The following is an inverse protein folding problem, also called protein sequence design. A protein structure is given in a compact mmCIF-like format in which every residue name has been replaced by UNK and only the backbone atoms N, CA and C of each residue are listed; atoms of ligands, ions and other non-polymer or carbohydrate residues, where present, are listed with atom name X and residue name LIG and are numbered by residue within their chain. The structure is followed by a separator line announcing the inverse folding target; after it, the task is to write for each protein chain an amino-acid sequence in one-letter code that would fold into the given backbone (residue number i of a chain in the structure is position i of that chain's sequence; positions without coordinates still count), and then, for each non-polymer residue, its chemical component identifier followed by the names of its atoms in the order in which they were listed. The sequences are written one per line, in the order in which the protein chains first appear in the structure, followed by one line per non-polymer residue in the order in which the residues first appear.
data_IF_198442926211
#
_entry.id   IF_198442926211
#
_cell.length_a   1.000
_cell.length_b   1.000
_cell.length_c   1.000
_cell.angle_alpha   90.00
_cell.angle_beta   90.00
_cell.angle_gamma   90.00
#
_symmetry.space_group_name_H-M   'P 1'
#
loop_
_entity.id
_entity.type
_entity.pdbx_description
1 polymer ?
#
# COMPACT_ATOMS: atom_id res chain seq x y z
N UNK A 1 10.06 1.76 19.57
CA UNK A 1 9.48 2.42 18.25
C UNK A 1 10.29 2.52 16.95
N UNK A 2 10.37 1.74 15.87
CA UNK A 2 11.17 1.67 14.92
C UNK A 2 10.44 2.58 13.83
N UNK A 3 10.67 3.96 13.60
CA UNK A 3 9.78 4.85 12.59
C UNK A 3 11.29 5.77 12.45
N UNK A 4 10.60 5.91 11.07
CA UNK A 4 11.66 6.57 10.31
C UNK A 4 10.70 8.37 10.10
N UNK A 5 11.81 9.21 11.19
CA UNK A 5 11.29 10.61 10.75
C UNK A 5 12.67 11.56 10.82
N UNK A 6 12.92 12.75 10.34
CA UNK A 6 13.82 14.13 10.90
C UNK A 6 15.03 13.53 9.99
N UNK A 7 14.50 12.64 8.74
CA UNK A 7 16.24 12.34 7.78
C UNK A 7 15.33 13.03 6.14
N UNK A 8 16.35 13.55 5.65
CA UNK A 8 16.27 14.22 4.06
C UNK A 8 15.86 13.51 3.33
N UNK A 9 15.94 12.40 3.09
CA UNK A 9 15.22 11.08 2.14
C UNK A 9 14.28 10.63 2.96
N UNK A 10 12.70 10.31 1.56
CA UNK A 10 11.91 9.40 1.89
C UNK A 10 12.67 8.05 1.55
N UNK A 11 11.32 7.27 2.34
CA UNK A 11 11.93 5.61 2.77
C UNK A 11 10.79 5.26 2.72
N UNK A 12 11.14 3.81 1.10
CA UNK A 12 9.93 2.39 1.27
C UNK A 12 10.81 1.21 2.11
N UNK A 13 9.49 1.08 2.98
CA UNK A 13 10.20 -0.02 4.37
C UNK A 13 9.26 -0.98 3.06
N UNK A 14 9.74 -2.21 3.46
CA UNK A 14 9.55 -3.45 2.76
C UNK A 14 9.28 -4.23 3.90
N UNK A 15 7.91 -4.86 4.43
CA UNK A 15 7.88 -6.17 5.34
C UNK A 15 8.08 -7.51 4.13
N UNK A 16 8.94 -8.21 4.25
CA UNK A 16 9.38 -9.13 3.61
C UNK A 16 9.47 -10.37 5.04
N UNK A 17 8.90 -11.96 4.16
CA UNK A 17 9.45 -12.89 5.01
C UNK A 17 10.21 -13.69 4.44
N UNK A 18 10.89 -14.57 4.68
CA UNK A 18 12.23 -15.67 4.00
C UNK A 18 11.12 -16.93 3.54
N UNK A 19 10.40 -16.80 4.09
CA UNK A 19 9.22 -17.66 3.86
C UNK A 19 7.88 -17.61 3.11
N UNK A 20 7.93 -16.49 2.64
CA UNK A 20 6.65 -16.48 1.92
C UNK A 20 7.45 -16.56 0.46
N UNK A 21 6.18 -16.90 -0.41
CA UNK A 21 6.57 -17.55 -1.74
C UNK A 21 6.47 -16.03 -2.64
N UNK A 22 5.43 -15.27 -2.20
CA UNK A 22 5.44 -14.03 -2.98
C UNK A 22 6.79 -12.74 -2.88
N UNK A 23 7.06 -13.40 -1.50
CA UNK A 23 8.47 -12.38 -0.84
C UNK A 23 9.55 -12.71 -1.93
N UNK A 24 9.58 -13.91 -2.44
CA UNK A 24 10.88 -14.37 -3.30
C UNK A 24 10.90 -13.18 -4.65
N UNK A 25 10.10 -12.85 -5.31
CA UNK A 25 10.03 -12.28 -6.35
C UNK A 25 10.68 -10.41 -5.83
N UNK A 26 10.38 -10.01 -4.63
CA UNK A 26 10.66 -9.15 -4.18
C UNK A 26 12.43 -9.03 -3.72
N UNK A 27 12.57 -10.04 -3.03
CA UNK A 27 14.13 -10.17 -2.58
C UNK A 27 15.27 -10.66 -3.85
N UNK A 28 14.39 -11.18 -5.25
CA UNK A 28 15.30 -10.97 -6.40
C UNK A 28 15.38 -9.94 -6.70
N UNK A 29 14.29 -9.47 -6.92
CA UNK A 29 14.37 -7.90 -7.22
C UNK A 29 15.23 -6.83 -6.36
N UNK A 30 15.40 -6.78 -5.24
CA UNK A 30 16.40 -5.61 -4.62
C UNK A 30 17.37 -6.37 -4.87
N UNK A 31 17.96 -7.33 -5.03
CA UNK A 31 19.37 -7.41 -5.84
C UNK A 31 20.05 -6.80 -7.07
N UNK A 32 18.64 -6.10 -7.21
CA UNK A 32 19.11 -4.90 -8.98
C UNK A 32 18.78 -3.83 -8.40
N UNK A 33 19.36 -3.36 -7.12
CA UNK A 33 18.51 -2.03 -6.45
C UNK A 33 18.27 -0.88 -8.05
N UNK A 34 19.56 -0.52 -8.55
CA UNK A 34 19.66 0.24 -10.17
C UNK A 34 18.71 0.31 -10.60
N UNK A 35 17.52 -1.03 -10.82
CA UNK A 35 16.55 -1.77 -11.65
C UNK A 35 15.12 -0.78 -11.30
N UNK A 36 15.24 -0.75 -9.74
CA UNK A 36 13.83 -0.50 -9.04
C UNK A 36 13.29 0.89 -9.36
N UNK A 37 13.88 1.73 -10.35
CA UNK A 37 13.65 2.82 -10.52
C UNK A 37 12.69 3.77 -9.19
N UNK A 38 12.97 3.57 -8.28
CA UNK A 38 12.38 4.79 -6.81
C UNK A 38 12.65 5.84 -6.96
N UNK A 39 11.86 6.79 -6.87
CA UNK A 39 11.79 7.56 -7.02
C UNK A 39 13.03 8.46 -6.21
N UNK A 40 13.47 9.66 -6.73
CA UNK A 40 15.01 10.43 -6.75
C UNK A 40 14.59 10.90 -4.83
N UNK A 41 15.97 10.36 -4.33
CA UNK A 41 16.03 10.67 -3.09
C UNK A 41 15.43 10.05 -2.27
N UNK A 42 14.68 8.65 -2.64
CA UNK A 42 14.22 7.89 -2.23
C UNK A 42 14.98 6.55 -1.49
N UNK A 43 15.37 6.03 -0.36
CA UNK A 43 16.08 4.67 0.59
C UNK A 43 14.64 3.84 0.46
N UNK A 44 15.75 2.31 -0.07
CA UNK A 44 14.68 1.15 0.60
C UNK A 44 15.51 0.33 1.47
N UNK A 45 14.42 0.11 2.22
CA UNK A 45 14.79 -0.99 3.62
C UNK A 45 13.72 -1.84 3.85
N UNK A 46 14.47 -2.97 4.18
CA UNK A 46 13.81 -4.37 4.19
C UNK A 46 13.65 -4.38 5.75
N UNK A 47 12.17 -4.68 5.97
CA UNK A 47 12.01 -5.28 7.62
C UNK A 47 11.47 -6.63 7.79
N UNK A 48 11.93 -7.55 8.48
CA UNK A 48 11.31 -9.02 8.84
C UNK A 48 11.00 -8.90 9.86
N UNK A 49 10.10 -10.45 10.42
CA UNK A 49 10.02 -10.25 11.59
C UNK A 49 11.56 -10.98 12.27
N UNK A 50 11.67 -10.73 13.64
CA UNK A 50 12.65 -11.14 14.87
C UNK A 50 13.27 -12.23 14.74
N UNK A 51 13.98 -12.81 15.79
CA UNK A 51 14.61 -13.98 15.66
C UNK A 51 13.74 -15.15 16.04
N UNK A 52 12.67 -14.44 16.98
CA UNK A 52 11.56 -14.87 17.49
C UNK A 52 10.88 -16.12 16.44
N UNK A 53 10.16 -15.57 15.17
CA UNK A 53 9.49 -15.84 14.45
C UNK A 53 10.27 -16.11 13.04
N UNK A 54 11.03 -15.83 12.12
CA UNK A 54 12.13 -15.57 11.53
C UNK A 54 13.57 -16.40 12.01
N UNK A 55 13.89 -17.49 10.93
CA UNK A 55 15.57 -17.96 10.79
C UNK A 55 16.72 -16.35 10.37
N UNK A 56 17.42 -16.04 11.04
CA UNK A 56 18.40 -14.91 10.76
C UNK A 56 19.31 -15.65 9.76
N UNK A 57 19.60 -16.90 9.41
CA UNK A 57 20.43 -17.23 8.39
C UNK A 57 19.57 -17.21 7.11
N UNK A 58 18.21 -17.43 7.17
CA UNK A 58 17.68 -17.91 5.40
C UNK A 58 17.69 -16.27 5.73
N UNK A 59 16.86 -14.92 6.14
CA UNK A 59 17.20 -14.02 6.05
C UNK A 59 18.24 -13.21 5.33
N UNK A 60 19.70 -13.58 6.18
CA UNK A 60 21.19 -13.66 5.65
C UNK A 60 21.35 -13.82 4.02
N UNK A 61 20.55 -14.49 3.96
CA UNK A 61 21.01 -15.67 2.71
C UNK A 61 20.21 -14.54 1.24
N UNK A 62 19.00 -14.14 1.46
CA UNK A 62 18.24 -13.90 0.99
C UNK A 62 18.29 -12.01 0.94
N UNK A 63 18.97 -11.25 1.94
CA UNK A 63 19.21 -9.95 2.34
C UNK A 63 20.52 -9.46 1.22
N UNK A 64 19.86 -8.31 -0.52
CA UNK A 64 20.80 -7.88 -1.26
C UNK A 64 21.85 -7.42 -0.03
N UNK A 65 23.19 -7.12 -0.29
CA UNK A 65 24.45 -6.49 0.14
C UNK A 65 23.82 -4.85 -0.01
N UNK A 66 23.30 -4.50 -1.03
CA UNK A 66 23.29 -2.82 -0.88
C UNK A 66 21.91 -2.22 -0.18
N UNK A 67 20.99 -3.28 0.04
CA UNK A 67 19.54 -3.41 0.76
C UNK A 67 19.75 -3.17 2.52
N UNK A 68 19.99 -2.08 2.97
CA UNK A 68 20.00 -2.20 4.51
C UNK A 68 18.30 -3.52 5.14
N UNK A 69 18.51 -4.33 5.62
CA UNK A 69 17.78 -5.28 6.10
C UNK A 69 17.72 -5.22 7.54
N UNK A 70 16.46 -5.47 8.71
CA UNK A 70 16.49 -5.36 9.95
C UNK A 70 15.31 -6.44 10.18
N UNK A 71 15.55 -7.37 11.10
CA UNK A 71 14.85 -7.82 11.71
C UNK A 71 14.08 -7.58 13.38
N UNK A 72 12.83 -7.26 12.67
CA UNK A 72 12.50 -6.38 13.69
C UNK A 72 10.83 -6.69 14.12
N UNK A 73 10.48 -7.65 15.19
CA UNK A 73 8.67 -7.87 15.12
C UNK A 73 8.35 -6.93 15.52
N UNK A 74 8.74 -6.18 16.51
CA UNK A 74 8.25 -5.19 16.77
C UNK A 74 8.11 -3.86 15.78
N UNK A 75 8.61 -3.54 14.23
CA UNK A 75 8.14 -2.44 13.46
C UNK A 75 6.94 -3.71 12.27
N UNK A 76 6.84 -4.67 12.44
CA UNK A 76 5.33 -4.93 12.04
C UNK A 76 4.30 -4.46 12.81
N UNK A 77 4.59 -4.55 14.20
CA UNK A 77 3.39 -4.04 15.27
C UNK A 77 3.01 -2.12 15.04
N UNK A 78 4.46 -1.84 15.28
CA UNK A 78 4.67 -0.37 15.43
C UNK A 78 3.58 0.44 13.62
N UNK A 79 3.48 -0.25 12.63
CA UNK A 79 3.00 0.07 11.12
C UNK A 79 1.66 -0.92 11.05
N UNK A 80 1.23 -1.84 11.99
CA UNK A 80 -0.12 -2.23 11.93
C UNK A 80 0.05 -3.31 10.65
N UNK A 81 1.04 -3.85 10.16
CA UNK A 81 1.49 -4.49 9.30
C UNK A 81 0.75 -6.30 9.07
N UNK A 82 -0.01 -6.35 8.52
CA UNK A 82 -1.08 -7.62 8.44
C UNK A 82 -0.58 -8.90 7.91
N UNK A 83 0.61 -8.82 7.70
CA UNK A 83 1.57 -9.62 6.52
C UNK A 83 2.34 -9.40 5.37
N UNK A 84 3.35 -10.52 5.10
CA UNK A 84 4.03 -10.55 4.14
C UNK A 84 3.73 -10.57 2.98
N UNK A 85 4.10 -10.08 1.71
CA UNK A 85 4.55 -8.79 1.44
C UNK A 85 3.58 -7.49 1.48
N UNK A 86 4.41 -6.37 2.54
CA UNK A 86 3.46 -5.34 2.88
C UNK A 86 4.61 -4.18 2.77
N UNK A 87 4.21 -2.72 1.93
CA UNK A 87 4.99 -1.84 1.83
C UNK A 87 4.32 -0.48 2.34
N UNK A 88 5.51 0.14 3.05
CA UNK A 88 5.15 1.67 3.47
C UNK A 88 6.49 2.71 2.99
N UNK A 89 5.77 3.13 2.23
CA UNK A 89 6.52 4.85 1.61
C UNK A 89 6.33 5.79 2.67
N UNK A 90 7.27 6.36 3.32
CA UNK A 90 7.13 7.21 4.43
C UNK A 90 7.92 8.91 4.08
N UNK A 91 7.23 9.66 3.94
CA UNK A 91 8.28 11.00 3.80
C UNK A 91 9.51 11.03 5.36
N UNK A 92 10.64 11.38 4.60
CA UNK A 92 11.30 11.60 5.39
C UNK A 92 11.85 12.62 6.80
N UNK A 93 11.43 13.94 5.86
CA UNK A 93 11.16 15.07 7.30
C UNK A 93 10.27 14.48 7.62
N UNK A 94 8.63 14.65 7.49
CA UNK A 94 7.61 14.71 8.65
C UNK A 94 7.63 13.19 9.39
N UNK A 95 8.14 12.04 8.75
CA UNK A 95 7.91 10.59 9.04
C UNK A 95 6.40 10.43 8.94
N UNK A 96 5.91 10.83 7.72
CA UNK A 96 4.40 10.79 7.80
C UNK A 96 4.41 9.69 7.03
N UNK A 97 3.29 8.52 6.63
CA UNK A 97 3.08 7.84 5.73
C UNK A 97 2.62 8.51 4.67
N UNK A 98 3.07 8.54 3.30
CA UNK A 98 2.15 9.03 2.14
C UNK A 98 1.45 7.76 1.25
N UNK A 99 1.76 6.51 1.62
CA UNK A 99 1.14 5.12 1.34
C UNK A 99 1.79 3.83 1.34
N UNK A 100 0.68 2.97 1.67
CA UNK A 100 1.26 1.51 2.29
C UNK A 100 0.31 0.65 0.90
N UNK A 101 0.76 -0.28 1.06
CA UNK A 101 -0.18 -1.77 0.29
C UNK A 101 0.64 -3.33 0.37
N UNK A 102 0.18 -4.24 -0.85
CA UNK A 102 0.74 -5.18 -1.28
C UNK A 102 0.42 -5.26 -2.63
N UNK A 103 1.43 -5.98 -3.29
CA UNK A 103 1.47 -6.50 -4.42
C UNK A 103 2.26 -7.82 -4.50
N UNK A 104 1.88 -7.68 -6.22
CA UNK A 104 2.41 -9.38 -6.52
C UNK A 104 3.59 -9.39 -7.27
N UNK A 105 4.23 -8.42 -7.46
CA UNK A 105 5.12 -7.90 -7.62
C UNK A 105 6.25 -5.95 -7.20
N UNK A 106 7.70 -6.04 -8.15
CA UNK A 106 7.84 -4.62 -7.48
C UNK A 106 6.65 -3.63 -8.42
N UNK A 107 6.65 -4.01 -10.06
CA UNK A 107 6.03 -3.19 -11.06
C UNK A 107 4.89 -2.36 -9.90
N UNK A 108 3.87 -3.47 -10.00
CA UNK A 108 3.06 -3.12 -9.21
C UNK A 108 2.69 -1.79 -8.24
N UNK A 109 3.80 -2.10 -7.05
CA UNK A 109 4.44 -1.79 -5.85
C UNK A 109 4.77 -0.09 -6.12
N UNK A 110 5.48 0.10 -7.36
CA UNK A 110 6.17 1.15 -7.89
C UNK A 110 4.90 1.85 -8.18
N UNK A 111 4.08 1.29 -9.32
CA UNK A 111 3.05 1.80 -9.42
C UNK A 111 2.42 2.74 -8.56
N UNK A 112 1.62 1.72 -7.41
CA UNK A 112 0.81 2.71 -6.54
C UNK A 112 1.57 3.37 -5.47
N UNK A 113 3.37 3.17 -5.47
CA UNK A 113 4.26 4.57 -4.65
C UNK A 113 3.94 5.81 -5.23
N UNK A 114 4.23 4.89 -7.08
CA UNK A 114 4.26 6.96 -7.41
C UNK A 114 2.84 7.69 -7.86
N UNK A 115 1.45 6.91 -7.62
CA UNK A 115 0.08 7.32 -7.35
C UNK A 115 0.39 8.12 -6.24
N UNK A 116 0.27 7.81 -4.96
CA UNK A 116 0.27 8.29 -3.78
C UNK A 116 1.44 9.34 -3.81
N UNK A 117 2.47 9.52 -4.78
CA UNK A 117 3.43 10.87 -4.61
C UNK A 117 2.57 11.45 -5.34
N UNK A 118 2.22 11.21 -6.02
CA UNK A 118 1.56 12.26 -7.09
C UNK A 118 0.51 12.82 -6.40
N UNK A 119 -0.40 12.12 -5.48
CA UNK A 119 -1.40 12.45 -4.93
C UNK A 119 -1.41 13.64 -3.66
N UNK A 120 0.25 13.43 -3.03
CA UNK A 120 0.68 13.97 -1.84
C UNK A 120 1.41 15.17 -2.61
N UNK A 121 1.97 15.12 -3.01
CA UNK A 121 2.37 16.74 -4.10
C UNK A 121 1.53 17.34 -4.58
N UNK A 122 -0.23 17.19 -5.21
CA UNK A 122 -0.98 18.16 -5.85
C UNK A 122 -1.68 18.18 -3.95
N UNK A 123 -2.00 17.55 -3.03
CA UNK A 123 -2.25 18.18 -1.80
C UNK A 123 -1.81 19.05 -1.04
N UNK A 124 -0.33 18.65 -0.84
CA UNK A 124 1.02 19.82 -0.40
C UNK A 124 0.89 21.23 -1.08
N UNK A 125 0.60 21.40 -2.99
CA UNK A 125 0.55 22.17 -3.73
C UNK A 125 -0.67 23.10 -3.55
N UNK A 126 -1.87 22.23 -2.93
CA UNK A 126 -3.17 22.58 -2.85
C UNK A 126 -2.60 23.46 -1.41
N UNK A 127 -2.35 22.74 -0.72
CA UNK A 127 -1.91 23.39 0.92
C UNK A 127 -1.28 24.16 1.21
N UNK A 128 -0.26 24.60 -0.20
CA UNK A 128 0.33 26.08 -0.03
C UNK A 128 -0.22 27.01 -0.69
N UNK A 129 -1.52 27.09 -1.09
CA UNK A 129 -2.53 27.84 -1.37
C UNK A 129 -3.74 28.34 -0.64
N UNK A 130 -3.26 27.16 0.65
CA UNK A 130 -4.44 27.20 2.33
C UNK A 130 -4.18 28.79 3.03
N UNK A 131 -5.35 29.50 2.94
CA UNK A 131 -5.25 30.69 4.08
C UNK A 131 -5.03 29.57 5.64
N UNK A 132 -4.62 30.45 6.48
CA UNK A 132 -4.71 29.42 7.65
C UNK A 132 -5.96 29.44 7.96
N UNK A 133 -6.09 28.02 8.86
CA UNK A 133 -7.23 27.60 9.08
C UNK A 133 -7.24 28.11 10.20
N UNK A 134 -8.09 29.00 11.15
CA UNK A 134 -8.94 29.16 12.39
C UNK A 134 -9.83 28.43 12.88
N UNK A 135 -10.04 27.64 14.20
CA UNK A 135 -11.12 27.31 15.14
C UNK A 135 -12.33 26.79 14.13
N UNK A 136 -12.76 26.80 13.08
CA UNK A 136 -14.06 26.70 12.34
C UNK A 136 -14.44 25.21 11.91
N UNK A 137 -13.22 24.07 11.65
CA UNK A 137 -13.75 23.14 11.99
C UNK A 137 -14.29 22.15 12.88
N UNK A 138 -14.02 22.29 13.80
CA UNK A 138 -14.81 21.99 15.15
C UNK A 138 -16.09 21.88 15.01
N UNK A 139 -16.87 22.86 14.88
CA UNK A 139 -18.13 23.31 14.78
C UNK A 139 -18.70 22.66 13.23
N UNK A 140 -18.18 22.76 12.18
CA UNK A 140 -18.47 21.99 10.59
C UNK A 140 -18.95 20.39 11.28
N UNK A 141 -17.65 19.81 11.66
CA UNK A 141 -17.68 18.20 12.45
C UNK A 141 -18.80 18.57 13.29
N UNK A 142 -18.97 19.44 14.30
CA UNK A 142 -20.19 19.23 14.89
C UNK A 142 -21.90 18.96 13.94
N UNK A 143 -21.92 20.14 13.21
CA UNK A 143 -22.96 19.89 12.26
C UNK A 143 -23.62 18.86 11.79
N UNK A 144 -21.94 18.48 11.05
CA UNK A 144 -22.05 17.04 10.09
C UNK A 144 -22.51 16.04 11.09
N UNK A 145 -22.11 15.48 12.07
CA UNK A 145 -22.39 14.49 13.11
C UNK A 145 -23.80 14.70 13.27
N UNK A 146 -24.39 15.88 13.73
CA UNK A 146 -25.77 15.62 14.10
C UNK A 146 -26.96 16.08 13.05
N UNK A 147 -26.80 16.15 11.89
CA UNK A 147 -27.14 15.35 10.77
C UNK A 147 -27.19 14.50 10.45
N UNK A 148 -25.76 13.60 10.29
CA UNK A 148 -25.94 12.05 10.63
C UNK A 148 -26.65 11.54 11.23
N UNK A 149 -26.44 11.77 12.43
CA UNK A 149 -27.58 10.88 13.37
C UNK A 149 -29.18 11.63 13.59
N UNK A 150 -29.21 12.70 13.11
CA UNK A 150 -30.65 13.01 12.79
C UNK A 150 -31.35 12.31 11.56
N UNK A 151 -30.41 11.54 10.89
CA UNK A 151 -30.78 10.63 9.86
C UNK A 151 -30.85 9.39 9.76
N UNK A 152 -30.70 8.90 11.43
CA UNK A 152 -30.35 7.68 11.37
C UNK A 152 -29.07 6.81 12.00
N UNK A 153 -28.31 7.53 10.96
CA UNK A 153 -27.06 7.01 10.83
C UNK A 153 -25.96 7.39 12.39
N UNK A 154 -25.57 6.51 13.25
CA UNK A 154 -24.43 6.04 13.57
C UNK A 154 -23.10 5.62 13.38
N UNK A 155 -22.45 5.99 14.35
CA UNK A 155 -20.95 5.40 14.24
C UNK A 155 -21.13 3.82 14.00
N UNK A 156 -21.18 2.63 13.31
CA UNK A 156 -21.23 1.52 12.93
C UNK A 156 -22.24 1.18 12.45
N UNK A 157 -23.28 2.31 11.78
CA UNK A 157 -24.48 1.89 11.01
C UNK A 157 -24.18 0.50 9.60
N UNK A 158 -25.02 -0.03 9.76
CA UNK A 158 -24.65 -1.16 8.96
C UNK A 158 -24.58 -0.48 7.49
N UNK A 159 -25.49 0.65 7.00
CA UNK A 159 -25.71 1.35 5.53
C UNK A 159 -24.42 1.99 5.49
N UNK A 160 -23.42 1.89 6.36
CA UNK A 160 -21.74 2.81 5.80
C UNK A 160 -21.07 1.37 5.48
N UNK A 161 -21.53 0.34 5.61
CA UNK A 161 -20.34 -0.78 5.00
C UNK A 161 -21.73 -1.56 4.09
N UNK A 162 -21.78 -1.59 3.22
CA UNK A 162 -22.24 -2.11 1.85
C UNK A 162 -22.13 -3.77 2.21
N UNK A 163 -22.54 -4.41 2.41
CA UNK A 163 -21.89 -5.79 2.18
C UNK A 163 -21.83 -6.26 1.28
N UNK A 164 -20.68 -7.58 1.17
CA UNK A 164 -20.62 -7.70 -0.23
C UNK A 164 -21.63 -8.37 -1.16
N UNK A 165 -22.02 -8.52 -2.44
CA UNK A 165 -22.73 -8.50 -3.45
C UNK A 165 -23.38 -10.03 -2.54
N UNK A 166 -25.02 -10.40 -2.55
CA UNK A 166 -24.94 -11.81 -2.26
C UNK A 166 -25.11 -12.08 -3.23
N UNK A 167 -25.02 -14.00 -3.55
CA UNK A 167 -25.03 -14.49 -4.44
C UNK A 167 -26.36 -14.72 -5.24
N UNK A 168 -26.82 -14.50 -6.22
CA UNK A 168 -27.78 -14.73 -7.30
C UNK A 168 -27.29 -13.99 -8.61
N UNK A 169 -27.53 -15.28 -9.93
CA UNK A 169 -28.12 -16.60 -10.11
C UNK A 169 -27.31 -17.79 -11.10
N UNK A 170 -27.86 -18.46 -11.48
CA UNK A 170 -27.28 -19.39 -12.34
C UNK A 170 -26.92 -18.89 -13.74
N UNK A 171 -25.67 -18.18 -14.30
CA UNK A 171 -25.72 -17.64 -15.42
C UNK A 171 -25.73 -19.19 -16.65
N UNK A 172 -26.71 -19.84 -17.14
CA UNK A 172 -26.72 -20.20 -18.14
C UNK A 172 -25.94 -20.17 -19.22
N UNK A 173 -24.61 -20.82 -19.64
CA UNK A 173 -23.67 -20.73 -20.79
C UNK A 173 -24.19 -21.62 -21.93
N UNK A 174 -25.59 -21.06 -22.34
CA UNK A 174 -26.16 -21.39 -23.93
C UNK A 174 -25.25 -20.28 -25.04
N UNK A 175 -23.93 -20.76 -25.53
CA UNK A 175 -23.21 -20.30 -26.76
C UNK A 175 -21.87 -20.69 -26.79
N UNK A 176 -22.17 -21.92 -27.83
CA UNK A 176 -20.91 -22.32 -28.55
C UNK A 176 -21.47 -21.60 -30.21
N UNK A 177 -20.26 -20.59 -30.60
CA UNK A 177 -20.39 -20.26 -31.95
C UNK A 177 -19.33 -21.42 -32.44
N UNK A 178 -19.51 -21.83 -33.97
CA UNK A 178 -18.44 -21.55 -34.54
C UNK A 178 -18.90 -22.45 -36.09
N UNK A 179 -18.36 -22.09 -37.26
CA UNK A 179 -17.65 -21.08 -38.14
C UNK A 179 -18.15 -21.08 -39.36
N UNK A 180 -18.95 -20.14 -40.21
CA UNK A 180 -18.08 -19.41 -41.34
C UNK A 180 -17.67 -20.69 -42.46
N UNK A 181 -18.42 -19.93 -43.30
CA UNK A 181 -18.32 -19.81 -45.04
C UNK A 181 -17.68 -20.52 -46.15
N UNK A 182 -17.60 -20.41 -47.20
CA UNK A 182 -17.91 -19.13 -47.93
C UNK A 182 -18.16 -19.82 -49.43
N UNK A 183 -18.79 -18.24 -50.23
CA UNK A 183 -18.73 -18.35 -51.28
C UNK A 183 -19.42 -17.52 -52.39
N UNK A 184 -19.46 -16.53 -52.61
CA UNK A 184 -19.50 -15.76 -53.55
C UNK A 184 -21.05 -15.63 -54.85
N UNK A 185 -21.00 -14.72 -55.20
CA UNK A 185 -22.68 -14.11 -55.82
C UNK A 185 -22.53 -14.27 -56.93
N UNK A 186 -24.14 -14.64 -57.73
CA UNK A 186 -24.43 -13.53 -58.51
C UNK A 186 -25.95 -13.18 -58.42
#
# INVERSE_FOLDING_TARGET
SLRVSGVEHDTVIAFLSSGCITCQKFWDAFRKPRKLQLPKGTRLVVVTKGADAESPSAVADLAPAQVPTIMSTQAFADYDVPGSPYFVYVHGPSGRVRGEGTGPDWEQVRSLLGQATSDADLTSALDGNQVPKPDADAERESRIDRELYAAGIAPGDPSLYPGPPDAGEPHDHGHAHDADEPGDPR
#
